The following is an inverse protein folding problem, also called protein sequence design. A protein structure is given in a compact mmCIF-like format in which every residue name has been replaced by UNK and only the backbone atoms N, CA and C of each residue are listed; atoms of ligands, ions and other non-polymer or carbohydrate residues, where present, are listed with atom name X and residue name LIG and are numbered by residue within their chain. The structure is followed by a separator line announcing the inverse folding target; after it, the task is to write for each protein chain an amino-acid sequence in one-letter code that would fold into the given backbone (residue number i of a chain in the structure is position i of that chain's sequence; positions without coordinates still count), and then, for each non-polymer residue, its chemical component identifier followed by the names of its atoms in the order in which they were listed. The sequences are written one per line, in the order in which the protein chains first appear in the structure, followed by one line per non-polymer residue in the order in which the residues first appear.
data_IF_001540629752
#
_entry.id   IF_001540629752
#
_cell.length_a   1.000
_cell.length_b   1.000
_cell.length_c   1.000
_cell.angle_alpha   90.00
_cell.angle_beta   90.00
_cell.angle_gamma   90.00
#
_symmetry.space_group_name_H-M   'P 1'
#
loop_
_entity.id
_entity.type
_entity.pdbx_description
1 polymer ?
#
# COMPACT_ATOMS: atom_id res chain seq x y z
N UNK A 1 29.53 -15.59 11.51
CA UNK A 1 27.39 -15.76 12.00
C UNK A 1 27.35 -14.35 12.40
N UNK A 2 26.81 -12.86 11.64
CA UNK A 2 26.60 -11.76 12.03
C UNK A 2 25.22 -12.39 12.28
N UNK A 3 24.69 -12.03 14.19
CA UNK A 3 23.61 -12.18 14.69
C UNK A 3 23.11 -10.65 14.73
N UNK A 4 21.89 -10.01 13.48
CA UNK A 4 21.54 -8.64 13.84
C UNK A 4 20.57 -8.69 15.22
N UNK A 5 21.36 -7.83 15.59
CA UNK A 5 20.56 -7.59 17.59
C UNK A 5 18.89 -7.74 16.85
N UNK A 6 17.80 -8.29 17.64
CA UNK A 6 16.35 -7.85 17.10
C UNK A 6 16.70 -7.12 18.03
N UNK A 7 16.26 -5.80 17.63
CA UNK A 7 15.99 -4.87 18.25
C UNK A 7 14.20 -4.79 18.01
N UNK A 8 13.18 -4.71 19.13
CA UNK A 8 12.04 -5.26 19.33
C UNK A 8 11.46 -4.00 18.10
N UNK A 9 10.64 -4.89 17.32
CA UNK A 9 10.18 -3.64 16.02
C UNK A 9 8.86 -3.14 17.22
N UNK A 10 8.52 -2.13 17.44
CA UNK A 10 7.75 -1.57 18.27
C UNK A 10 6.60 -1.04 16.64
N UNK A 11 5.66 -1.39 16.89
CA UNK A 11 4.08 -0.99 15.91
C UNK A 11 3.50 -0.10 16.91
N UNK A 12 3.40 1.21 15.84
CA UNK A 12 2.86 2.09 16.09
C UNK A 12 1.90 2.56 15.86
N UNK A 13 0.96 2.47 14.36
CA UNK A 13 0.11 2.68 14.01
C UNK A 13 -0.45 1.79 12.84
N UNK A 14 -1.88 1.52 12.75
CA UNK A 14 -2.37 1.51 11.17
C UNK A 14 -3.35 2.22 10.85
N UNK A 15 -3.05 2.46 9.54
CA UNK A 15 -3.63 2.88 8.80
C UNK A 15 -4.63 2.50 7.73
N UNK A 16 -6.05 3.13 7.14
CA UNK A 16 -7.06 2.89 6.71
C UNK A 16 -7.67 3.81 5.90
N UNK A 17 -7.58 3.51 4.36
CA UNK A 17 -8.52 4.96 3.26
C UNK A 17 -10.11 4.99 3.28
N UNK A 18 -10.88 3.51 3.78
CA UNK A 18 -12.31 3.34 3.88
C UNK A 18 -12.55 1.97 4.99
N UNK A 19 -13.74 1.53 4.91
CA UNK A 19 -14.61 0.39 4.97
C UNK A 19 -14.54 -0.59 4.13
N UNK A 20 -14.20 -1.93 3.92
CA UNK A 20 -14.24 -2.76 3.04
C UNK A 20 -15.59 -3.28 2.64
N UNK A 21 -15.94 -2.02 2.01
CA UNK A 21 -17.67 -2.61 2.00
C UNK A 21 -18.47 -1.58 0.86
N UNK A 22 -19.45 -2.13 -0.30
CA UNK A 22 -19.83 -1.71 -1.35
C UNK A 22 -19.06 -1.26 -2.32
N UNK A 23 -18.55 0.44 -2.74
CA UNK A 23 -17.66 0.54 -3.98
C UNK A 23 -16.45 0.36 -3.81
N UNK A 24 -15.85 0.21 -2.60
CA UNK A 24 -14.30 0.13 -2.18
C UNK A 24 -13.82 -1.17 -2.17
N UNK A 25 -15.05 -2.45 -1.65
CA UNK A 25 -14.56 -3.44 -1.85
C UNK A 25 -14.64 -4.27 -3.39
N UNK A 26 -15.92 -3.50 -4.35
CA UNK A 26 -15.47 -3.88 -5.41
C UNK A 26 -14.18 -3.21 -6.30
N UNK A 27 -13.98 -2.22 -6.27
CA UNK A 27 -12.38 -1.66 -6.40
C UNK A 27 -11.56 -2.71 -6.13
N UNK A 28 -11.47 -2.69 -5.13
CA UNK A 28 -10.25 -3.74 -4.31
C UNK A 28 -10.18 -5.06 -5.58
N UNK A 29 -11.56 -5.44 -5.40
CA UNK A 29 -11.75 -7.31 -5.83
C UNK A 29 -11.56 -6.81 -7.68
N UNK A 30 -12.11 -5.88 -8.20
CA UNK A 30 -11.03 -5.47 -9.37
C UNK A 30 -10.05 -5.79 -9.79
N UNK A 31 -9.24 -4.72 -8.53
CA UNK A 31 -7.61 -4.32 -8.49
C UNK A 31 -7.47 -5.74 -8.51
N UNK A 32 -7.73 -6.89 -7.62
CA UNK A 32 -7.49 -8.30 -7.14
C UNK A 32 -7.03 -8.76 -8.78
N UNK A 33 -8.32 -9.32 -9.32
CA UNK A 33 -8.33 -9.86 -10.22
C UNK A 33 -8.70 -10.04 -11.55
N UNK A 34 -8.83 -8.75 -12.50
CA UNK A 34 -9.46 -8.78 -13.49
C UNK A 34 -7.95 -7.60 -14.00
N UNK A 35 -6.39 -7.46 -13.60
CA UNK A 35 -5.76 -6.87 -13.71
C UNK A 35 -6.23 -5.48 -14.52
N UNK A 36 -6.55 -5.03 -13.65
CA UNK A 36 -7.25 -3.50 -14.03
C UNK A 36 -6.15 -2.34 -13.29
N UNK A 37 -5.08 -2.21 -14.04
CA UNK A 37 -4.16 -0.98 -13.56
C UNK A 37 -4.80 0.40 -13.12
N UNK A 38 -5.89 0.62 -14.09
CA UNK A 38 -6.54 1.70 -14.60
C UNK A 38 -7.07 1.79 -13.50
N UNK A 39 -7.40 1.20 -11.95
CA UNK A 39 -8.02 1.18 -10.60
C UNK A 39 -7.10 2.44 -9.74
N UNK A 40 -5.72 2.10 -10.35
CA UNK A 40 -5.19 3.44 -9.72
C UNK A 40 -4.74 4.53 -9.15
N UNK A 41 -5.82 4.92 -10.81
CA UNK A 41 -6.42 6.11 -11.29
C UNK A 41 -7.39 6.83 -10.01
N UNK A 42 -7.94 5.68 -9.14
CA UNK A 42 -8.96 5.88 -8.28
C UNK A 42 -8.16 6.17 -7.30
N UNK A 43 -7.33 5.25 -7.09
CA UNK A 43 -6.91 4.81 -5.72
C UNK A 43 -5.46 5.82 -5.17
N UNK A 44 -5.08 6.62 -6.21
CA UNK A 44 -3.89 7.08 -6.13
C UNK A 44 -4.40 9.16 -5.47
N UNK A 45 -5.35 9.47 -5.81
CA UNK A 45 -6.10 10.48 -5.04
C UNK A 45 -6.80 10.60 -3.97
N UNK A 46 -7.10 9.21 -3.24
CA UNK A 46 -7.36 9.06 -2.01
C UNK A 46 -5.98 8.60 -0.89
N UNK A 47 -4.87 7.84 -1.56
CA UNK A 47 -3.63 8.06 -1.21
C UNK A 47 -2.83 9.33 -0.87
N UNK A 48 -3.26 10.81 -1.86
CA UNK A 48 -3.07 11.88 -2.03
C UNK A 48 -3.32 12.45 -0.83
N UNK A 49 -4.92 12.61 -1.01
CA UNK A 49 -5.69 13.03 0.07
C UNK A 49 -5.19 12.80 1.54
N UNK A 50 -5.37 11.72 1.97
CA UNK A 50 -5.08 11.12 3.05
C UNK A 50 -3.86 11.78 4.00
N UNK A 51 -2.89 11.88 3.09
CA UNK A 51 -0.96 12.08 3.75
C UNK A 51 -1.22 13.20 3.52
N UNK A 52 -1.41 14.20 2.44
CA UNK A 52 -1.75 15.54 2.54
C UNK A 52 -2.63 16.23 3.74
N UNK A 53 -3.98 15.76 3.47
CA UNK A 53 -4.58 16.12 4.90
C UNK A 53 -4.29 15.59 6.41
N UNK A 54 -3.24 14.62 6.48
CA UNK A 54 -3.28 14.11 7.66
C UNK A 54 -2.70 14.90 9.11
N UNK A 55 -2.10 16.16 8.31
CA UNK A 55 -1.24 16.98 9.14
C UNK A 55 -0.07 16.74 10.31
N UNK A 56 0.23 15.53 9.95
CA UNK A 56 1.29 15.05 10.33
C UNK A 56 2.64 15.46 9.26
N UNK A 57 3.88 15.33 10.44
CA UNK A 57 5.27 15.42 10.32
C UNK A 57 5.99 13.94 9.51
N UNK A 58 6.11 13.77 8.59
CA UNK A 58 6.19 12.02 8.14
C UNK A 58 7.75 11.87 7.96
N UNK A 59 8.31 13.48 8.44
CA UNK A 59 9.76 13.17 8.25
C UNK A 59 10.80 12.03 6.93
N UNK A 60 11.50 11.21 7.38
CA UNK A 60 12.56 10.77 6.76
C UNK A 60 12.11 9.24 6.79
N UNK A 61 11.17 8.50 6.42
CA UNK A 61 10.40 7.08 6.30
C UNK A 61 10.32 6.59 4.85
N UNK A 62 11.20 5.07 5.16
CA UNK A 62 11.10 4.20 4.27
C UNK A 62 9.64 3.43 4.06
N UNK A 63 9.19 3.25 2.55
CA UNK A 63 7.96 2.47 2.33
C UNK A 63 8.37 1.55 1.51
N UNK A 64 7.88 -0.04 2.41
CA UNK A 64 8.25 -0.76 1.64
C UNK A 64 6.43 -1.51 1.78
N UNK A 65 6.66 -2.50 0.97
CA UNK A 65 5.62 -3.75 0.76
C UNK A 65 5.63 -4.53 0.86
N UNK A 66 4.18 -5.73 1.56
CA UNK A 66 4.93 -6.90 1.99
C UNK A 66 4.47 -7.76 0.36
N UNK A 67 5.31 -8.41 -0.10
CA UNK A 67 5.32 -9.26 -1.02
C UNK A 67 3.76 -10.43 -1.48
N UNK A 68 3.99 -9.97 -2.54
CA UNK A 68 2.53 -11.06 -3.11
C UNK A 68 3.23 -12.59 -2.47
N UNK A 69 2.75 -13.29 -2.32
CA UNK A 69 3.43 -14.73 -3.07
C UNK A 69 3.26 -15.24 -4.26
N UNK A 70 4.85 -15.72 -5.09
CA UNK A 70 5.12 -15.91 -6.09
C UNK A 70 4.05 -16.80 -6.86
N UNK A 71 3.38 -17.62 -6.23
CA UNK A 71 1.80 -18.13 -6.94
C UNK A 71 1.34 -17.09 -7.76
N UNK A 72 0.36 -16.26 -6.85
CA UNK A 72 -0.62 -15.14 -6.73
C UNK A 72 -0.07 -14.15 -7.91
N UNK A 73 1.38 -13.63 -7.50
CA UNK A 73 2.56 -13.02 -8.68
C UNK A 73 2.14 -13.29 -9.84
N UNK A 74 2.06 -14.89 -10.04
CA UNK A 74 2.52 -15.55 -11.55
C UNK A 74 0.78 -15.67 -12.21
N UNK A 75 -0.18 -15.51 -11.06
CA UNK A 75 -1.62 -15.55 -11.55
C UNK A 75 -1.97 -14.21 -11.92
N UNK A 76 -1.61 -13.47 -11.52
CA UNK A 76 -2.31 -12.13 -11.29
C UNK A 76 -1.36 -10.89 -12.11
N UNK A 77 -0.12 -11.09 -12.56
CA UNK A 77 0.77 -10.80 -13.48
C UNK A 77 1.60 -9.45 -12.60
N UNK A 78 1.10 -9.11 -11.19
CA UNK A 78 1.73 -7.37 -10.46
C UNK A 78 1.26 -7.61 -9.08
N UNK A 79 1.88 -7.21 -8.53
CA UNK A 79 1.83 -6.77 -6.62
C UNK A 79 1.25 -5.47 -6.82
N UNK A 80 -0.24 -5.59 -6.33
CA UNK A 80 -1.02 -3.94 -5.65
C UNK A 80 -0.50 -3.56 -4.68
N UNK A 81 0.66 -3.91 -3.55
CA UNK A 81 0.85 -3.59 -2.47
C UNK A 81 2.01 -2.95 -2.76
N UNK A 82 3.10 -3.45 -3.98
CA UNK A 82 4.05 -2.73 -4.40
C UNK A 82 3.60 -1.04 -5.27
N UNK A 83 2.73 -1.42 -6.01
CA UNK A 83 2.18 -0.23 -6.56
C UNK A 83 1.52 0.66 -5.61
N UNK A 84 0.61 0.51 -4.75
CA UNK A 84 0.30 1.54 -3.58
C UNK A 84 1.44 1.95 -2.75
N UNK A 85 2.64 0.98 -2.38
CA UNK A 85 3.73 1.70 -1.55
C UNK A 85 4.52 2.60 -2.82
N UNK A 86 4.75 2.34 -3.96
CA UNK A 86 5.08 3.30 -4.67
C UNK A 86 4.72 5.00 -4.59
N UNK A 87 3.51 4.88 -4.60
CA UNK A 87 2.75 6.17 -4.63
C UNK A 87 2.73 6.79 -3.51
N UNK A 88 2.19 6.04 -2.06
CA UNK A 88 2.79 6.61 -1.04
C UNK A 88 4.12 6.82 -0.68
N UNK A 89 5.17 6.20 -0.96
CA UNK A 89 6.64 7.17 -1.26
C UNK A 89 6.75 8.24 -2.21
N UNK A 90 6.35 8.30 -3.26
CA UNK A 90 6.03 9.33 -3.75
C UNK A 90 5.10 10.84 -3.21
N UNK A 91 3.92 10.44 -2.63
CA UNK A 91 3.09 11.37 -1.44
C UNK A 91 4.39 11.92 -0.55
N UNK A 92 5.28 11.26 0.07
CA UNK A 92 5.93 11.37 1.56
C UNK A 92 7.32 12.20 1.10
N UNK A 93 7.55 12.02 0.13
CA UNK A 93 8.86 12.54 -0.57
C UNK A 93 9.94 11.99 -0.92
#
# INVERSE_FOLDING_TARGET
MFRVPQTAVSFDRARFLGYYQSVLKQLIHHFKYFRQLGVMKEIDPLIDSYFRNSGEDWGDVYVSHIPLHFKKMRERGFDQALLMARQVATVLG
#
